data_IF_254545506276
#
_entry.id   IF_254545506276
#
_cell.length_a   1.000
_cell.length_b   1.000
_cell.length_c   1.000
_cell.angle_alpha   90.00
_cell.angle_beta   90.00
_cell.angle_gamma   90.00
#
_symmetry.space_group_name_H-M   'P 1'
#
loop_
_entity.id
_entity.type
_entity.pdbx_description
1 polymer ?
#
# COMPACT_ATOMS: atom_id res chain seq x y z
N UNK A 1 -13.53 -38.88 -61.16
CA UNK A 1 -14.94 -39.71 -60.44
C UNK A 1 -14.87 -39.82 -58.69
N UNK A 2 -15.05 -39.33 -58.35
CA UNK A 2 -15.39 -39.65 -56.80
C UNK A 2 -14.91 -41.02 -56.48
N UNK A 3 -14.04 -41.65 -55.40
CA UNK A 3 -15.08 -42.10 -54.34
C UNK A 3 -14.07 -42.66 -52.75
N UNK A 4 -13.70 -41.78 -51.81
CA UNK A 4 -13.13 -41.95 -50.45
C UNK A 4 -13.79 -43.40 -49.66
N UNK A 5 -13.00 -44.54 -49.39
CA UNK A 5 -13.36 -45.72 -48.27
C UNK A 5 -12.71 -45.33 -47.65
N UNK A 6 -13.04 -45.16 -46.20
CA UNK A 6 -12.83 -45.04 -44.88
C UNK A 6 -12.24 -46.26 -44.45
N UNK A 7 -10.81 -46.43 -44.29
CA UNK A 7 -10.38 -47.75 -43.24
C UNK A 7 -10.38 -47.60 -42.20
N UNK A 8 -11.16 -47.35 -41.07
CA UNK A 8 -10.84 -47.71 -39.46
C UNK A 8 -10.00 -48.83 -39.49
N UNK A 9 -8.80 -47.73 -38.90
CA UNK A 9 -7.49 -48.99 -37.71
C UNK A 9 -8.25 -48.50 -36.27
N UNK A 10 -8.79 -49.92 -36.15
CA UNK A 10 -8.79 -50.17 -34.27
C UNK A 10 -7.66 -50.02 -34.24
N UNK A 11 -7.51 -49.23 -33.26
CA UNK A 11 -5.92 -49.54 -32.46
C UNK A 11 -6.71 -49.74 -30.88
N UNK A 12 -5.89 -50.87 -30.84
CA UNK A 12 -7.03 -51.15 -29.45
C UNK A 12 -5.20 -50.67 -28.28
N UNK A 13 -6.03 -50.64 -27.33
CA UNK A 13 -5.24 -50.42 -25.36
C UNK A 13 -3.87 -49.45 -25.60
N UNK A 14 -3.74 -48.59 -25.63
CA UNK A 14 -2.35 -47.94 -25.10
C UNK A 14 -3.05 -46.80 -23.81
N UNK A 15 -2.41 -46.95 -22.91
CA UNK A 15 -3.12 -46.87 -21.57
C UNK A 15 -2.02 -45.76 -21.24
N UNK A 16 -2.29 -44.47 -21.40
CA UNK A 16 -0.95 -43.51 -21.02
C UNK A 16 -0.92 -43.74 -19.71
N UNK A 17 0.40 -44.59 -19.63
CA UNK A 17 0.74 -44.65 -18.25
C UNK A 17 1.03 -43.09 -17.74
N UNK A 18 -0.02 -41.93 -17.33
CA UNK A 18 0.49 -40.37 -16.73
C UNK A 18 1.53 -40.93 -15.60
N UNK A 19 2.89 -41.15 -15.86
CA UNK A 19 3.94 -40.98 -14.96
C UNK A 19 4.25 -39.35 -14.56
N UNK A 20 3.03 -38.69 -13.71
CA UNK A 20 3.51 -37.40 -13.25
C UNK A 20 4.72 -37.96 -12.71
N UNK A 21 5.75 -37.45 -12.80
CA UNK A 21 7.17 -37.55 -12.47
C UNK A 21 7.06 -35.71 -12.27
N UNK A 22 6.13 -35.44 -11.46
CA UNK A 22 6.25 -34.06 -10.83
C UNK A 22 7.29 -33.84 -9.99
N UNK A 23 7.96 -32.91 -10.01
CA UNK A 23 9.28 -32.67 -9.02
C UNK A 23 9.07 -33.06 -7.72
N UNK A 24 9.64 -34.64 -7.32
CA UNK A 24 8.92 -35.55 -5.77
C UNK A 24 10.06 -34.87 -4.83
N UNK A 25 10.69 -32.79 -4.62
CA UNK A 25 11.46 -32.63 -4.10
C UNK A 25 10.39 -31.33 -3.28
N UNK A 26 9.55 -30.96 -3.52
CA UNK A 26 8.93 -29.22 -3.04
C UNK A 26 8.17 -29.63 -2.07
N UNK A 27 8.61 -30.92 -0.93
CA UNK A 27 7.07 -31.12 -0.06
C UNK A 27 8.12 -30.66 1.32
N UNK A 28 9.12 -30.23 1.45
CA UNK A 28 10.05 -29.42 2.54
C UNK A 28 10.32 -28.25 2.47
N UNK A 29 9.46 -27.32 1.59
CA UNK A 29 10.00 -26.35 1.62
C UNK A 29 8.65 -25.02 2.28
N UNK A 30 8.36 -25.66 3.26
CA UNK A 30 7.16 -24.79 4.45
C UNK A 30 7.15 -23.13 3.34
N UNK A 31 6.19 -23.06 2.78
CA UNK A 31 5.78 -21.42 2.12
C UNK A 31 5.65 -20.66 3.71
N UNK A 32 6.57 -19.39 3.43
CA UNK A 32 5.92 -18.09 5.17
C UNK A 32 5.40 -16.98 3.82
N UNK A 33 4.94 -16.91 3.61
CA UNK A 33 4.22 -15.51 2.51
C UNK A 33 3.95 -14.92 3.86
N UNK A 34 2.90 -15.33 4.79
CA UNK A 34 2.56 -14.50 5.93
C UNK A 34 3.49 -14.16 6.99
N UNK A 35 4.83 -14.82 7.20
CA UNK A 35 5.55 -14.11 7.97
C UNK A 35 6.51 -13.29 7.33
N UNK A 36 7.07 -13.39 5.71
CA UNK A 36 7.94 -12.94 5.02
C UNK A 36 6.74 -11.48 4.26
N UNK A 37 5.76 -11.04 4.04
CA UNK A 37 4.95 -10.53 3.50
C UNK A 37 5.57 -9.46 3.05
N UNK A 38 5.96 -8.58 4.04
CA UNK A 38 6.70 -7.23 4.16
C UNK A 38 7.82 -7.38 2.77
N UNK A 39 9.18 -8.16 2.77
CA UNK A 39 9.97 -8.18 1.95
C UNK A 39 9.13 -9.03 0.38
N UNK A 40 8.29 -9.97 0.64
CA UNK A 40 7.85 -10.13 -0.74
C UNK A 40 6.85 -9.00 -1.44
N UNK A 41 6.85 -8.17 -0.50
CA UNK A 41 5.67 -6.85 -1.06
C UNK A 41 7.08 -5.66 -1.78
N UNK A 42 8.17 -6.24 -1.91
CA UNK A 42 9.50 -5.26 -1.66
C UNK A 42 9.47 -4.06 -1.21
N UNK A 43 9.63 -4.71 0.35
CA UNK A 43 10.01 -3.54 1.22
C UNK A 43 11.61 -3.32 1.50
N UNK A 44 12.75 -3.93 0.81
CA UNK A 44 13.98 -3.96 0.43
C UNK A 44 14.39 -3.93 -1.10
N UNK A 45 13.39 -3.46 -1.73
CA UNK A 45 13.51 -3.50 -3.08
C UNK A 45 13.78 -5.18 -3.66
N UNK A 46 13.05 -6.36 -3.03
CA UNK A 46 13.72 -7.69 -3.53
C UNK A 46 15.18 -8.02 -3.37
N UNK A 47 16.05 -7.31 -2.76
CA UNK A 47 17.64 -7.52 -2.84
C UNK A 47 17.38 -9.73 -2.63
N UNK A 48 17.99 -9.60 -2.83
CA UNK A 48 18.70 -11.14 -2.79
C UNK A 48 17.04 -12.38 -3.07
N UNK A 49 16.26 -12.08 -4.01
CA UNK A 49 15.32 -12.67 -3.99
C UNK A 49 14.90 -12.84 -5.35
N UNK A 50 15.66 -11.97 -6.26
CA UNK A 50 15.37 -12.02 -7.74
C UNK A 50 16.28 -13.46 -8.34
N UNK A 51 17.30 -13.29 -7.69
CA UNK A 51 18.54 -14.36 -8.51
C UNK A 51 19.34 -15.23 -7.33
N UNK A 52 19.17 -16.43 -7.38
CA UNK A 52 17.91 -17.24 -8.27
C UNK A 52 16.71 -16.79 -7.34
N UNK A 53 15.67 -16.83 -7.87
CA UNK A 53 14.29 -16.34 -7.77
C UNK A 53 13.81 -17.43 -6.19
N UNK A 54 13.28 -16.54 -5.37
CA UNK A 54 13.13 -17.05 -4.36
C UNK A 54 11.37 -17.37 -4.45
N UNK A 55 11.37 -18.69 -3.88
CA UNK A 55 10.25 -19.63 -3.84
C UNK A 55 8.95 -19.40 -3.35
N UNK A 56 8.88 -18.32 -2.22
CA UNK A 56 7.91 -17.38 -2.13
C UNK A 56 7.22 -16.55 -2.78
N UNK A 57 8.23 -15.84 -3.01
CA UNK A 57 8.40 -14.54 -3.93
C UNK A 57 7.87 -14.89 -5.71
N UNK A 58 8.34 -16.43 -5.85
CA UNK A 58 7.71 -16.90 -7.41
C UNK A 58 6.16 -17.19 -6.98
N UNK A 59 5.56 -17.86 -5.73
CA UNK A 59 4.34 -18.06 -5.96
C UNK A 59 3.78 -16.86 -5.76
N UNK A 60 4.30 -15.73 -5.07
CA UNK A 60 3.73 -14.32 -4.83
C UNK A 60 3.43 -13.61 -6.43
N UNK A 61 4.46 -13.56 -6.83
CA UNK A 61 4.42 -13.06 -8.14
C UNK A 61 3.23 -13.99 -9.25
N UNK A 62 2.98 -15.31 -8.97
CA UNK A 62 2.27 -16.30 -10.16
C UNK A 62 1.14 -15.74 -9.02
N UNK A 63 0.48 -15.48 -8.15
CA UNK A 63 -0.67 -15.67 -7.29
C UNK A 63 -1.53 -13.99 -8.18
N UNK A 64 0.11 -12.89 -7.74
CA UNK A 64 -0.76 -11.52 -8.66
C UNK A 64 -0.94 -11.32 -10.19
N UNK A 65 -0.36 -12.01 -10.60
CA UNK A 65 -0.20 -12.21 -12.19
C UNK A 65 -1.29 -13.13 -12.37
N UNK A 66 -2.15 -14.23 -11.32
CA UNK A 66 -3.27 -14.72 -12.02
C UNK A 66 -4.33 -13.79 -11.77
N UNK A 67 -4.31 -13.01 -10.52
CA UNK A 67 -5.08 -11.69 -10.47
C UNK A 67 -5.28 -11.04 -11.86
N UNK A 68 -4.23 -10.37 -12.66
CA UNK A 68 -4.33 -9.58 -13.72
C UNK A 68 -5.33 -10.68 -14.79
N UNK A 69 -4.89 -12.10 -14.95
CA UNK A 69 -5.49 -12.99 -15.75
C UNK A 69 -6.89 -13.11 -15.85
N UNK A 70 -7.06 -13.11 -14.21
CA UNK A 70 -8.74 -12.68 -14.11
C UNK A 70 -9.35 -12.00 -14.61
N UNK A 71 -8.76 -11.08 -14.86
CA UNK A 71 -9.67 -9.67 -15.68
C UNK A 71 -9.83 -10.08 -17.07
N UNK A 72 -8.96 -10.49 -17.88
CA UNK A 72 -9.08 -11.43 -19.53
C UNK A 72 -10.31 -12.21 -18.95
N UNK A 73 -10.13 -13.19 -18.90
CA UNK A 73 -10.93 -14.54 -18.77
C UNK A 73 -12.59 -14.14 -17.93
N UNK A 74 -12.71 -13.32 -17.04
CA UNK A 74 -14.06 -12.18 -16.59
C UNK A 74 -14.44 -11.67 -18.01
N UNK A 75 -13.57 -10.94 -19.05
CA UNK A 75 -13.95 -10.17 -20.03
C UNK A 75 -15.40 -10.65 -21.04
N UNK A 76 -16.10 -10.07 -21.33
CA UNK A 76 -17.50 -10.05 -22.38
C UNK A 76 -17.05 -9.60 -23.63
N UNK A 77 -15.81 -10.41 -24.31
CA UNK A 77 -15.37 -9.48 -25.95
C UNK A 77 -16.34 -9.93 -26.85
N UNK A 78 -17.42 -10.73 -26.74
CA UNK A 78 -18.65 -11.17 -27.77
C UNK A 78 -19.08 -10.32 -28.10
N UNK A 79 -18.88 -9.46 -29.16
CA UNK A 79 -19.55 -8.01 -30.05
C UNK A 79 -21.37 -9.22 -30.00
N UNK A 80 -21.92 -9.43 -30.50
CA UNK A 80 -22.82 -9.99 -30.40
C UNK A 80 -23.67 -10.22 -29.45
N UNK A 81 -22.59 -10.06 -28.42
CA UNK A 81 -23.81 -9.72 -26.79
C UNK A 81 -24.00 -8.80 -26.19
N UNK A 82 -25.28 -8.77 -25.75
CA UNK A 82 -26.30 -7.64 -25.19
C UNK A 82 -25.55 -6.98 -23.89
N UNK A 83 -24.53 -7.76 -23.42
CA UNK A 83 -23.50 -7.54 -22.44
C UNK A 83 -21.89 -7.78 -22.98
N UNK A 84 -21.58 -7.33 -24.34
CA UNK A 84 -20.52 -7.31 -24.67
C UNK A 84 -19.44 -6.04 -23.98
N UNK A 85 -18.29 -6.26 -23.33
CA UNK A 85 -17.85 -4.68 -23.13
C UNK A 85 -17.87 -5.34 -21.00
N UNK A 86 -18.85 -6.25 -20.61
CA UNK A 86 -18.97 -6.22 -19.14
C UNK A 86 -18.48 -7.50 -18.95
N UNK A 87 -17.94 -7.63 -17.15
CA UNK A 87 -17.42 -8.83 -16.79
C UNK A 87 -18.91 -9.76 -16.74
N UNK A 88 -18.47 -11.25 -16.99
CA UNK A 88 -19.74 -12.11 -17.33
C UNK A 88 -19.51 -12.85 -15.81
N UNK A 89 -19.08 -12.24 -14.59
CA UNK A 89 -19.86 -13.30 -13.70
C UNK A 89 -20.08 -11.72 -12.25
N UNK A 90 -20.77 -11.98 -11.66
CA UNK A 90 -21.29 -11.23 -10.48
C UNK A 90 -19.83 -11.34 -9.45
N UNK A 91 -19.65 -10.09 -8.66
CA UNK A 91 -18.99 -9.77 -7.34
C UNK A 91 -18.50 -10.95 -6.82
N UNK A 92 -20.07 -10.93 -6.37
CA UNK A 92 -19.76 -12.58 -5.26
C UNK A 92 -19.61 -13.52 -5.51
N UNK A 93 -19.50 -14.14 -7.03
CA UNK A 93 -18.75 -15.72 -7.77
C UNK A 93 -18.04 -15.33 -8.34
N UNK A 94 -17.43 -14.80 -8.01
CA UNK A 94 -15.98 -13.78 -9.53
C UNK A 94 -14.90 -14.68 -9.53
N UNK A 95 -14.33 -15.33 -8.37
CA UNK A 95 -12.85 -15.72 -8.10
C UNK A 95 -13.77 -17.51 -8.52
N UNK A 96 -14.65 -17.61 -7.57
CA UNK A 96 -15.15 -18.90 -7.61
C UNK A 96 -15.50 -19.55 -9.05
N UNK A 97 -15.95 -18.91 -10.08
CA UNK A 97 -16.66 -19.27 -11.35
C UNK A 97 -15.22 -19.09 -12.41
N UNK A 98 -14.03 -18.31 -11.98
CA UNK A 98 -13.02 -18.52 -12.52
C UNK A 98 -12.09 -19.68 -12.06
N UNK A 99 -12.19 -20.23 -11.01
CA UNK A 99 -11.39 -21.28 -10.05
C UNK A 99 -9.81 -20.41 -9.53
N UNK A 100 -9.94 -18.84 -9.79
CA UNK A 100 -8.61 -18.87 -8.69
C UNK A 100 -8.79 -19.18 -7.36
N UNK A 101 -9.57 -19.06 -6.93
CA UNK A 101 -9.84 -19.74 -5.27
C UNK A 101 -9.55 -21.16 -5.28
N UNK A 102 -9.80 -22.20 -6.11
CA UNK A 102 -9.67 -23.40 -5.72
C UNK A 102 -8.53 -23.71 -5.75
N UNK A 103 -8.19 -24.81 -4.75
CA UNK A 103 -6.50 -24.52 -3.82
C UNK A 103 -5.36 -23.50 -3.98
N UNK A 104 -6.40 -22.37 -3.34
CA UNK A 104 -5.70 -20.73 -3.49
C UNK A 104 -5.45 -20.41 -1.92
N UNK A 105 -4.80 -20.35 -1.12
CA UNK A 105 -4.94 -20.13 0.43
C UNK A 105 -5.33 -18.61 0.37
N UNK A 106 -5.02 -17.64 -0.65
CA UNK A 106 -5.10 -16.41 -0.35
C UNK A 106 -6.53 -15.91 -1.41
N UNK A 107 -7.45 -16.36 -0.32
CA UNK A 107 -8.93 -16.18 -0.83
C UNK A 107 -9.14 -14.14 -0.55
N UNK A 108 -10.28 -13.82 -1.72
CA UNK A 108 -10.30 -12.54 -1.63
C UNK A 108 -11.41 -12.36 -1.98
N UNK A 109 -12.57 -11.53 -1.64
CA UNK A 109 -13.94 -11.02 -2.01
C UNK A 109 -13.75 -9.52 -3.02
N UNK A 110 -14.85 -9.55 -3.91
CA UNK A 110 -14.37 -8.13 -4.67
C UNK A 110 -15.25 -7.12 -4.59
N UNK A 111 -15.10 -5.74 -3.96
CA UNK A 111 -15.81 -5.36 -3.59
C UNK A 111 -16.16 -4.24 -4.55
N UNK A 112 -15.91 -3.88 -5.46
CA UNK A 112 -16.13 -2.94 -6.57
C UNK A 112 -15.29 -3.19 -7.99
N UNK A 113 -16.39 -3.34 -8.91
CA UNK A 113 -15.74 -3.28 -9.93
C UNK A 113 -15.73 -1.85 -10.77
N UNK A 114 -14.56 -2.11 -11.63
CA UNK A 114 -14.09 -0.45 -12.14
C UNK A 114 -14.50 -0.33 -14.03
N UNK A 115 -14.98 0.27 -13.72
CA UNK A 115 -15.54 1.15 -15.58
C UNK A 115 -14.94 2.04 -15.84
N UNK A 116 -14.41 1.77 -17.39
CA UNK A 116 -13.31 3.02 -18.36
C UNK A 116 -13.44 3.27 -19.10
N UNK A 117 -13.55 4.78 -19.73
CA UNK A 117 -14.16 5.31 -20.97
C UNK A 117 -12.56 5.42 -21.52
N UNK A 118 -12.75 5.91 -23.18
CA UNK A 118 -11.87 7.10 -23.75
C UNK A 118 -12.70 8.50 -24.21
N UNK A 119 -11.64 8.82 -24.12
CA UNK A 119 -12.21 10.61 -24.79
C UNK A 119 -11.63 10.69 -26.01
N UNK A 120 -10.37 9.76 -26.07
CA UNK A 120 -9.87 9.50 -27.15
C UNK A 120 -10.30 8.55 -29.18
N UNK A 121 -10.41 9.18 -29.89
CA UNK A 121 -12.13 8.43 -31.24
C UNK A 121 -11.11 7.62 -31.59
N UNK A 122 -10.08 6.42 -31.29
CA UNK A 122 -9.86 5.45 -31.37
C UNK A 122 -10.33 4.20 -30.71
N UNK A 123 -10.78 4.87 -28.69
CA UNK A 123 -11.23 3.81 -28.26
C UNK A 123 -12.78 4.08 -28.64
N UNK A 124 -13.63 3.02 -28.61
CA UNK A 124 -15.43 3.10 -28.40
C UNK A 124 -15.51 4.45 -26.98
N UNK A 125 -16.64 4.46 -27.20
CA UNK A 125 -17.05 6.08 -26.68
C UNK A 125 -18.11 5.20 -25.31
N UNK A 126 -17.82 3.68 -25.62
CA UNK A 126 -19.04 2.72 -24.34
C UNK A 126 -17.82 2.76 -23.55
N UNK A 127 -18.58 2.50 -22.24
CA UNK A 127 -17.68 2.42 -21.27
C UNK A 127 -17.78 0.44 -20.76
N UNK A 128 -16.39 0.67 -20.65
CA UNK A 128 -16.35 -0.95 -20.88
C UNK A 128 -15.81 -1.33 -19.11
N UNK A 129 -16.03 -2.82 -18.71
CA UNK A 129 -15.71 -3.07 -17.81
C UNK A 129 -13.78 -3.01 -17.65
N UNK A 130 -13.01 -2.41 -16.34
CA UNK A 130 -11.55 -2.32 -16.86
C UNK A 130 -10.87 -3.30 -15.60
N UNK A 131 -11.57 -3.74 -14.73
CA UNK A 131 -10.84 -4.29 -14.05
C UNK A 131 -11.63 -4.33 -12.28
N UNK A 132 -11.41 -4.37 -11.31
CA UNK A 132 -11.92 -4.95 -9.75
C UNK A 132 -11.29 -4.13 -8.70
N UNK A 133 -11.45 -4.13 -7.51
CA UNK A 133 -10.96 -3.81 -6.54
C UNK A 133 -11.74 -4.73 -5.45
N UNK A 134 -10.56 -5.86 -4.64
CA UNK A 134 -10.69 -6.72 -4.06
C UNK A 134 -10.68 -6.62 -2.72
N UNK A 135 -10.49 -7.02 -1.64
CA UNK A 135 -9.61 -7.24 -0.07
C UNK A 135 -9.93 -8.58 0.22
N UNK A 136 -8.47 -8.69 0.62
CA UNK A 136 -8.14 -10.49 1.31
C UNK A 136 -9.47 -10.78 2.57
N UNK A 137 -10.26 -11.62 2.34
CA UNK A 137 -10.66 -12.33 3.46
C UNK A 137 -10.54 -12.66 4.81
N UNK A 138 -11.21 -13.03 5.80
CA UNK A 138 -10.47 -13.31 6.92
C UNK A 138 -9.53 -14.69 6.87
N UNK A 139 -9.68 -15.36 6.28
CA UNK A 139 -9.40 -16.99 5.64
C UNK A 139 -8.34 -15.95 4.76
N UNK A 140 -7.81 -15.48 3.84
CA UNK A 140 -6.93 -14.66 2.74
C UNK A 140 -5.41 -14.00 3.67
N UNK A 141 -6.12 -13.46 4.70
CA UNK A 141 -5.46 -12.90 5.73
C UNK A 141 -4.38 -13.33 6.38
N UNK A 142 -4.83 -14.77 7.04
CA UNK A 142 -4.17 -15.88 7.56
C UNK A 142 -2.96 -16.15 6.72
N UNK A 143 -3.41 -16.54 5.23
CA UNK A 143 -2.24 -16.79 3.99
C UNK A 143 -1.32 -15.42 3.79
N UNK A 144 -1.54 -14.54 3.82
CA UNK A 144 -1.11 -13.57 3.64
C UNK A 144 -0.36 -12.79 4.32
N UNK A 145 -0.96 -13.07 5.93
CA UNK A 145 -0.33 -12.12 7.51
C UNK A 145 -1.05 -10.70 7.06
N UNK A 146 -1.61 -10.45 6.29
CA UNK A 146 -2.35 -8.63 6.54
C UNK A 146 -3.34 -9.14 6.10
N UNK A 147 -4.38 -8.17 6.16
CA UNK A 147 -5.16 -7.54 4.88
C UNK A 147 -4.60 -6.63 3.87
N UNK A 148 -4.81 -7.87 2.60
CA UNK A 148 -4.33 -6.74 1.09
C UNK A 148 -5.59 -6.27 0.98
N UNK A 149 -5.50 -5.00 0.44
CA UNK A 149 -6.66 -4.19 -0.57
C UNK A 149 -5.44 -4.87 -1.97
N UNK A 150 -6.48 -5.56 -2.90
CA UNK A 150 -6.08 -5.50 -4.42
C UNK A 150 -6.47 -5.01 -5.16
N UNK A 151 -5.86 -4.64 -6.56
CA UNK A 151 -6.69 -3.71 -7.46
C UNK A 151 -6.11 -4.12 -8.75
N UNK A 152 -7.40 -5.04 -9.24
CA UNK A 152 -6.31 -5.39 -10.39
C UNK A 152 -6.88 -4.77 -11.83
N UNK A 153 -5.81 -4.14 -13.06
CA UNK A 153 -6.33 -3.77 -14.21
C UNK A 153 -6.48 -4.80 -15.26
N UNK A 154 -7.40 -4.55 -15.81
CA UNK A 154 -7.57 -5.26 -17.24
C UNK A 154 -6.75 -4.67 -18.50
N UNK A 155 -5.34 -5.94 -18.88
CA UNK A 155 -5.21 -5.27 -20.71
C UNK A 155 -5.98 -5.34 -21.54
N UNK A 156 -5.16 -5.04 -22.75
CA UNK A 156 -6.01 -4.62 -24.46
C UNK A 156 -6.57 -6.62 -24.64
N UNK A 157 -7.80 -6.88 -24.91
CA UNK A 157 -8.62 -7.79 -25.30
C UNK A 157 -8.12 -8.05 -26.74
N UNK A 158 -8.08 -6.87 -27.69
CA UNK A 158 -8.40 -6.86 -29.40
C UNK A 158 -6.88 -5.95 -29.84
N UNK A 159 -5.98 -7.15 -30.06
CA UNK A 159 -4.56 -6.88 -31.12
C UNK A 159 -4.63 -6.28 -31.90
N UNK A 160 -5.96 -5.49 -32.47
CA UNK A 160 -5.99 -4.80 -33.74
C UNK A 160 -5.92 -3.07 -33.25
N UNK A 161 -6.14 -2.60 -32.57
CA UNK A 161 -6.13 -1.26 -32.01
C UNK A 161 -4.98 -0.86 -32.03
N UNK A 162 -3.31 -1.85 -31.86
CA UNK A 162 -2.37 -1.27 -31.07
C UNK A 162 -1.41 -0.63 -32.17
N UNK A 163 -1.74 -1.01 -33.60
CA UNK A 163 -0.79 -0.29 -34.54
C UNK A 163 -0.84 0.92 -35.21
N UNK A 164 -2.04 1.54 -34.64
CA UNK A 164 -2.63 3.22 -35.26
C UNK A 164 -2.24 4.11 -33.83
N UNK A 165 -2.07 3.32 -33.02
CA UNK A 165 -2.65 4.45 -31.89
C UNK A 165 -0.90 4.60 -30.81
N UNK A 166 0.01 3.86 -31.11
CA UNK A 166 0.66 4.37 -30.24
C UNK A 166 1.81 5.62 -30.58
N UNK A 167 0.97 6.64 -30.74
CA UNK A 167 1.45 7.68 -30.68
C UNK A 167 1.42 8.36 -29.16
N UNK A 168 2.92 8.36 -28.80
CA UNK A 168 3.40 8.65 -27.78
C UNK A 168 3.06 9.67 -27.18
N UNK A 169 2.06 10.40 -27.35
CA UNK A 169 1.79 11.61 -27.29
C UNK A 169 1.88 12.18 -25.81
N UNK A 170 3.03 12.53 -24.92
CA UNK A 170 2.51 12.79 -23.39
C UNK A 170 2.13 14.07 -23.08
N UNK A 171 1.11 14.23 -22.44
CA UNK A 171 0.04 15.27 -22.05
C UNK A 171 0.34 15.65 -20.41
N UNK A 172 0.57 16.63 -19.78
CA UNK A 172 0.63 17.09 -18.34
C UNK A 172 -0.28 16.42 -18.05
N UNK A 173 -0.32 16.07 -16.42
CA UNK A 173 -1.81 15.46 -15.71
C UNK A 173 -2.09 16.53 -14.49
N UNK A 174 -2.00 17.27 -14.10
CA UNK A 174 -2.11 18.36 -13.54
C UNK A 174 -3.24 17.82 -12.22
N UNK A 175 -4.46 16.88 -12.71
CA UNK A 175 -5.36 16.63 -12.09
C UNK A 175 -5.11 15.21 -11.03
N UNK A 176 -3.58 14.77 -11.60
CA UNK A 176 -3.75 13.48 -10.92
C UNK A 176 -2.82 14.17 -9.78
N UNK A 177 -1.62 14.70 -10.10
CA UNK A 177 -0.42 15.24 -9.33
C UNK A 177 -0.20 16.56 -8.83
N UNK A 178 -0.89 17.92 -9.03
CA UNK A 178 -0.97 18.93 -8.83
C UNK A 178 0.44 19.33 -9.32
N UNK A 179 0.45 20.66 -9.56
CA UNK A 179 1.58 21.47 -9.52
C UNK A 179 1.85 21.55 -10.98
N UNK A 180 2.59 22.49 -11.96
CA UNK A 180 2.82 22.63 -13.10
C UNK A 180 2.95 21.50 -14.57
N UNK A 181 2.66 21.74 -15.35
CA UNK A 181 2.86 20.88 -16.55
C UNK A 181 3.58 20.04 -16.63
N UNK A 182 4.84 19.72 -15.88
CA UNK A 182 6.18 18.97 -15.56
C UNK A 182 6.26 17.13 -15.40
N UNK A 183 5.51 16.56 -14.58
CA UNK A 183 4.79 15.48 -14.57
C UNK A 183 3.84 15.06 -15.80
N UNK A 184 4.38 14.12 -17.04
CA UNK A 184 3.56 13.69 -18.27
C UNK A 184 3.29 12.66 -17.91
N UNK A 185 1.68 11.60 -18.42
CA UNK A 185 2.06 10.52 -18.51
C UNK A 185 1.21 10.83 -20.03
N UNK A 186 1.24 9.25 -20.78
CA UNK A 186 1.31 8.96 -21.68
C UNK A 186 -0.71 8.99 -22.03
N UNK A 187 -0.73 9.98 -23.34
CA UNK A 187 -2.28 10.40 -23.11
C UNK A 187 -3.85 9.53 -23.54
N UNK A 188 -3.30 8.20 -24.40
CA UNK A 188 -4.30 7.02 -24.02
C UNK A 188 -4.33 6.55 -22.21
N UNK A 189 -3.11 6.61 -21.37
CA UNK A 189 -3.41 6.02 -20.29
C UNK A 189 -4.00 7.34 -19.68
N UNK A 190 -3.78 8.23 -19.64
CA UNK A 190 -4.59 9.50 -18.99
C UNK A 190 -6.01 9.36 -19.44
N UNK A 191 -6.27 9.33 -20.64
CA UNK A 191 -7.69 8.74 -20.69
C UNK A 191 -8.11 8.41 -20.54
N UNK A 192 -7.84 6.73 -20.41
CA UNK A 192 -8.58 5.50 -20.13
C UNK A 192 -8.90 6.36 -18.10
N UNK A 193 -8.36 6.41 -17.43
CA UNK A 193 -8.21 6.61 -15.85
C UNK A 193 -8.58 7.93 -15.97
N UNK A 194 -8.71 9.04 -16.57
CA UNK A 194 -9.03 10.30 -16.14
C UNK A 194 -10.89 10.39 -16.71
N UNK A 195 -10.91 9.59 -17.80
CA UNK A 195 -12.36 10.33 -18.96
C UNK A 195 -13.72 9.80 -18.39
N UNK A 196 -14.83 10.77 -17.86
CA UNK A 196 -16.35 10.22 -17.72
C UNK A 196 -17.03 10.40 -18.50
N UNK A 197 -18.04 9.90 -18.44
CA UNK A 197 -19.29 9.36 -19.58
C UNK A 197 -20.58 10.01 -18.56
N UNK A 198 -20.50 11.17 -18.55
CA UNK A 198 -22.20 11.74 -17.52
C UNK A 198 -23.13 10.56 -18.13
N UNK A 199 -23.55 10.20 -19.37
CA UNK A 199 -24.87 9.49 -19.90
C UNK A 199 -24.26 7.92 -19.61
N UNK A 200 -23.30 7.70 -19.17
CA UNK A 200 -23.14 6.48 -19.22
C UNK A 200 -23.87 5.76 -17.49
N UNK A 201 -24.40 4.51 -17.58
CA UNK A 201 -25.09 4.13 -16.42
C UNK A 201 -23.63 3.70 -15.32
N UNK A 202 -22.40 3.02 -16.15
CA UNK A 202 -21.57 2.64 -15.26
C UNK A 202 -20.14 3.68 -14.87
N UNK A 203 -20.38 4.58 -16.17
CA UNK A 203 -18.98 5.35 -15.89
C UNK A 203 -19.40 6.91 -15.75
N UNK A 204 -20.05 7.29 -14.48
CA UNK A 204 -20.73 8.71 -14.50
C UNK A 204 -19.43 9.53 -13.78
N UNK A 205 -18.63 8.38 -13.05
CA UNK A 205 -17.63 9.15 -12.44
C UNK A 205 -16.48 8.27 -13.43
N UNK A 206 -15.00 9.21 -13.65
CA UNK A 206 -13.98 8.07 -14.35
C UNK A 206 -13.47 6.64 -13.65
N UNK A 207 -12.59 6.10 -13.92
CA UNK A 207 -11.96 5.05 -13.40
C UNK A 207 -10.94 5.26 -11.88
N UNK A 208 -10.60 6.85 -12.25
CA UNK A 208 -9.87 7.30 -11.43
C UNK A 208 -10.35 7.65 -10.22
N UNK A 209 -11.69 7.86 -10.01
CA UNK A 209 -12.48 8.26 -8.72
C UNK A 209 -12.80 6.95 -8.16
N UNK A 210 -13.56 5.83 -9.12
CA UNK A 210 -14.30 4.85 -8.80
C UNK A 210 -13.61 3.76 -7.91
N UNK A 211 -12.10 3.98 -8.33
CA UNK A 211 -10.95 3.00 -7.04
C UNK A 211 -10.59 4.34 -5.72
N UNK A 212 -10.37 5.44 -6.60
CA UNK A 212 -9.58 5.88 -4.71
C UNK A 212 -10.78 6.16 -4.02
N UNK A 213 -11.83 6.12 -4.39
CA UNK A 213 -13.29 6.33 -3.13
C UNK A 213 -13.24 4.89 -2.97
N UNK A 214 -13.04 3.61 -3.54
CA UNK A 214 -12.67 2.22 -2.68
C UNK A 214 -11.86 1.98 -1.94
N UNK A 215 -10.95 2.01 -2.35
CA UNK A 215 -9.63 2.61 -1.81
C UNK A 215 -9.62 2.59 -0.51
N UNK A 216 -10.26 4.35 -0.27
CA UNK A 216 -10.24 5.16 0.98
C UNK A 216 -11.35 4.23 1.79
N UNK A 217 -13.05 3.96 1.13
CA UNK A 217 -13.59 3.14 2.08
C UNK A 217 -12.80 1.59 3.05
N UNK A 218 -11.92 1.35 2.25
CA UNK A 218 -11.28 -0.12 2.55
C UNK A 218 -9.89 0.17 3.40
N UNK A 219 -9.65 1.08 2.93
CA UNK A 219 -8.31 1.67 4.33
C UNK A 219 -8.84 2.33 5.46
N UNK A 220 -9.94 2.98 5.21
CA UNK A 220 -11.22 3.23 6.90
C UNK A 220 -11.42 2.39 7.37
N UNK A 221 -12.12 1.25 6.65
CA UNK A 221 -12.65 0.27 7.30
C UNK A 221 -11.86 -0.85 8.09
N UNK A 222 -10.48 -1.21 7.37
CA UNK A 222 -9.51 -1.78 7.23
C UNK A 222 -8.22 -1.35 8.85
N UNK A 223 -8.50 -0.23 9.21
CA UNK A 223 -7.46 1.05 9.83
C UNK A 223 -6.36 0.48 10.74
N UNK A 224 -7.07 0.11 11.65
CA UNK A 224 -6.99 -1.22 12.96
C UNK A 224 -6.50 -2.04 12.65
N UNK A 225 -6.00 -2.87 11.43
CA UNK A 225 -5.83 -4.01 10.97
C UNK A 225 -4.15 -3.65 10.24
N UNK A 226 -2.94 -4.23 10.25
CA UNK A 226 -2.15 -4.72 9.08
C UNK A 226 -2.75 -4.64 8.08
N UNK A 227 -2.07 -3.54 7.03
CA UNK A 227 -2.68 -3.38 5.70
C UNK A 227 -2.21 -3.23 4.47
N UNK A 228 -2.40 -3.86 3.62
CA UNK A 228 -1.37 -4.09 2.22
C UNK A 228 -2.28 -3.34 0.79
N UNK A 229 -2.19 -2.34 -0.06
CA UNK A 229 -2.12 -2.27 -1.20
C UNK A 229 -1.66 -2.45 -2.26
N UNK A 230 -2.01 -4.02 -3.06
CA UNK A 230 -1.73 -4.29 -3.98
C UNK A 230 -2.44 -4.23 -5.23
N UNK A 231 -1.04 -3.67 -6.58
CA UNK A 231 -1.89 -3.00 -7.70
C UNK A 231 -1.11 -4.80 -8.34
N UNK A 232 -1.92 -4.82 -9.83
CA UNK A 232 -1.82 -5.89 -10.38
C UNK A 232 -2.38 -5.12 -12.17
N UNK A 233 -1.38 -6.13 -13.19
CA UNK A 233 -2.15 -5.51 -14.33
C UNK A 233 -0.90 -5.95 -15.29
N UNK A 234 -1.62 -6.39 -16.78
CA UNK A 234 -0.80 -6.53 -17.90
C UNK A 234 -0.68 -5.85 -19.08
N UNK A 235 0.11 -5.60 -19.96
CA UNK A 235 -0.20 -4.64 -21.11
C UNK A 235 -0.65 -3.74 -20.29
N UNK A 236 -1.68 -3.19 -21.04
CA UNK A 236 -2.72 -1.72 -21.25
C UNK A 236 -2.52 -2.04 -19.19
N UNK A 237 -2.97 -2.75 -18.74
CA UNK A 237 -3.25 -3.13 -17.67
C UNK A 237 -2.21 -2.73 -16.57
N UNK A 238 -1.06 -3.01 -17.05
CA UNK A 238 0.49 -2.89 -16.20
C UNK A 238 0.60 -1.05 -16.24
N UNK A 239 0.30 -0.42 -17.49
CA UNK A 239 0.86 0.94 -17.67
C UNK A 239 -0.25 1.98 -16.25
N UNK A 240 -1.80 1.22 -16.78
CA UNK A 240 -2.70 1.89 -15.81
C UNK A 240 -2.48 1.50 -14.14
N UNK A 241 -2.14 0.68 -13.96
CA UNK A 241 -1.27 0.02 -12.68
C UNK A 241 -0.59 0.84 -12.25
N UNK A 242 0.73 1.24 -12.70
CA UNK A 242 1.59 1.97 -12.67
C UNK A 242 1.14 3.18 -12.20
N UNK A 243 0.50 3.86 -13.37
CA UNK A 243 -0.17 5.20 -12.58
C UNK A 243 -1.07 5.44 -11.68
N UNK A 244 -2.21 4.50 -11.56
CA UNK A 244 -2.69 4.07 -10.25
C UNK A 244 -2.25 3.84 -8.52
N UNK A 245 -0.96 3.67 -8.88
CA UNK A 245 0.08 3.54 -7.89
C UNK A 245 0.71 4.14 -7.36
N UNK A 246 1.55 5.56 -8.67
CA UNK A 246 1.85 6.42 -8.34
C UNK A 246 0.86 7.54 -8.06
N UNK A 247 -0.48 7.77 -8.06
CA UNK A 247 -1.57 8.33 -8.20
C UNK A 247 -2.00 8.26 -6.37
N UNK A 248 -1.79 7.10 -5.80
CA UNK A 248 -2.78 6.52 -4.47
C UNK A 248 -1.61 7.12 -3.63
N UNK A 249 -0.42 6.66 -3.75
CA UNK A 249 0.96 7.22 -2.96
C UNK A 249 1.19 8.60 -2.88
N UNK A 250 1.46 9.29 -3.98
CA UNK A 250 1.66 10.86 -3.82
C UNK A 250 0.11 11.31 -3.55
N UNK A 251 -1.19 11.61 -3.56
CA UNK A 251 -2.01 11.89 -2.95
C UNK A 251 -2.54 11.23 -1.57
N UNK A 252 -1.52 10.64 -0.83
CA UNK A 252 -2.11 9.96 0.48
C UNK A 252 -3.06 8.88 0.78
N UNK A 253 -3.52 8.63 -0.73
CA UNK A 253 -4.95 7.48 -0.01
C UNK A 253 -4.83 6.03 0.07
N UNK A 254 -3.13 6.09 0.77
CA UNK A 254 -3.19 4.68 1.41
C UNK A 254 -3.00 5.00 2.90
N UNK A 255 -3.52 5.93 2.80
CA UNK A 255 -3.32 6.33 4.66
C UNK A 255 -4.76 6.50 5.24
N UNK A 256 -4.91 6.40 6.07
CA UNK A 256 -6.16 6.38 7.08
C UNK A 256 -6.51 8.17 6.97
N UNK A 257 -7.96 8.43 7.29
CA UNK A 257 -8.33 9.86 7.66
C UNK A 257 -8.23 10.46 8.86
N UNK A 258 -7.74 9.56 9.84
CA UNK A 258 -7.29 9.64 11.31
C UNK A 258 -6.01 9.70 11.93
N UNK A 259 -5.47 9.23 10.76
CA UNK A 259 -3.23 8.82 11.05
C UNK A 259 -3.20 10.39 10.97
N UNK A 260 -2.37 10.78 12.34
CA UNK A 260 -1.51 12.10 11.82
C UNK A 260 -0.39 11.21 11.96
N UNK A 261 0.24 11.69 11.13
CA UNK A 261 2.29 11.51 10.78
C UNK A 261 2.87 11.86 12.13
N UNK A 262 1.49 12.20 13.03
CA UNK A 262 2.85 12.84 14.55
C UNK A 262 2.21 12.29 15.34
N UNK A 263 3.17 11.11 16.72
CA UNK A 263 3.06 11.35 17.45
C UNK A 263 2.52 12.17 18.44
N UNK A 264 1.19 12.21 18.57
CA UNK A 264 0.77 13.25 19.72
C UNK A 264 0.78 12.84 21.58
N UNK A 265 1.82 13.82 21.98
CA UNK A 265 1.44 13.50 23.40
C UNK A 265 0.81 14.54 24.16
N UNK A 266 0.17 14.28 25.17
CA UNK A 266 -0.34 15.26 26.03
C UNK A 266 0.13 15.49 27.69
N UNK A 267 1.48 16.18 27.52
CA UNK A 267 1.75 16.28 28.91
C UNK A 267 0.55 16.33 30.57
N UNK A 268 -0.09 17.15 29.79
CA UNK A 268 -1.17 17.59 31.25
C UNK A 268 -1.17 16.60 31.75
N UNK A 269 -1.74 15.40 30.99
CA UNK A 269 -2.40 13.58 31.82
C UNK A 269 -1.16 13.55 32.85
N UNK A 270 0.35 13.96 32.84
CA UNK A 270 0.86 13.30 33.80
C UNK A 270 1.04 13.84 35.38
N UNK A 271 0.89 13.14 36.25
CA UNK A 271 0.35 13.07 37.45
C UNK A 271 1.90 14.14 37.96
N UNK A 272 3.06 14.32 37.30
CA UNK A 272 3.98 14.49 38.14
C UNK A 272 4.26 16.17 37.86
N UNK A 273 3.42 16.50 36.56
CA UNK A 273 3.97 18.10 36.27
C UNK A 273 2.93 18.93 37.17
N UNK A 274 3.63 20.01 37.08
CA UNK A 274 2.77 21.52 37.61
C UNK A 274 1.63 21.82 36.15
N UNK A 275 0.88 22.42 36.37
CA UNK A 275 0.17 22.71 35.30
C UNK A 275 0.41 23.18 34.73
N UNK A 276 0.47 23.29 33.04
CA UNK A 276 1.71 23.99 32.12
C UNK A 276 1.32 25.30 31.77
N UNK A 277 2.32 26.27 31.27
CA UNK A 277 2.09 27.37 30.86
C UNK A 277 3.22 27.63 29.23
N UNK A 278 2.94 28.63 28.32
CA UNK A 278 3.80 28.15 27.16
C UNK A 278 5.19 27.67 27.17
N UNK A 279 6.10 28.27 28.38
CA UNK A 279 7.43 27.96 28.26
C UNK A 279 7.46 26.42 28.78
N UNK A 280 6.90 25.47 29.47
CA UNK A 280 6.56 24.11 29.92
C UNK A 280 6.18 23.26 28.60
N UNK A 281 5.20 24.24 27.82
CA UNK A 281 4.89 23.28 26.84
C UNK A 281 6.00 23.33 25.96
N UNK A 282 7.50 24.11 25.80
CA UNK A 282 8.04 24.24 24.55
C UNK A 282 9.34 23.63 25.25
N UNK A 283 9.31 23.12 26.38
CA UNK A 283 10.60 22.78 27.21
C UNK A 283 10.81 20.90 26.53
N UNK A 284 12.00 20.54 25.98
CA UNK A 284 12.43 19.29 25.88
C UNK A 284 11.94 18.47 26.67
N UNK A 285 12.47 18.55 27.66
CA UNK A 285 12.91 17.53 28.67
C UNK A 285 11.35 17.56 29.15
N UNK A 286 10.07 18.31 29.13
CA UNK A 286 8.75 18.27 29.30
C UNK A 286 8.69 16.88 28.02
N UNK A 287 8.77 17.25 26.78
CA UNK A 287 8.54 16.30 25.55
C UNK A 287 9.03 14.96 26.41
N UNK A 288 10.38 14.80 26.14
CA UNK A 288 11.05 13.48 27.09
C UNK A 288 9.87 12.95 27.99
N UNK A 289 10.00 13.73 28.84
CA UNK A 289 8.99 12.89 30.08
C UNK A 289 7.71 12.72 29.32
N UNK A 290 7.12 13.46 28.55
CA UNK A 290 5.89 12.90 28.13
C UNK A 290 6.17 11.78 27.17
N UNK A 291 6.84 11.79 26.28
CA UNK A 291 7.83 10.13 25.25
C UNK A 291 7.62 9.28 26.67
N UNK A 292 8.12 9.12 27.18
CA UNK A 292 8.76 8.22 28.82
C UNK A 292 7.00 7.69 29.12
N UNK A 293 5.80 8.12 29.13
CA UNK A 293 4.93 7.68 29.99
C UNK A 293 3.41 8.05 29.12
N UNK A 294 3.44 8.62 27.70
CA UNK A 294 2.26 8.41 26.95
C UNK A 294 1.74 7.10 27.00
N UNK A 295 0.68 6.60 27.58
CA UNK A 295 0.04 5.45 26.15
C UNK A 295 -1.07 5.76 25.41
N UNK A 296 -0.98 7.22 24.64
CA UNK A 296 -1.94 7.50 23.86
C UNK A 296 -2.54 8.36 23.91
N UNK A 297 -3.33 8.95 23.01
CA UNK A 297 -4.58 10.30 23.52
C UNK A 297 -5.59 9.93 24.26
N UNK A 298 -6.40 8.49 24.34
CA UNK A 298 -7.06 8.26 25.21
C UNK A 298 -6.57 7.41 26.20
N UNK A 299 -5.19 6.77 26.29
CA UNK A 299 -4.43 6.39 27.41
C UNK A 299 -4.53 7.75 28.73
N UNK A 300 -4.44 6.84 30.16
CA UNK A 300 -3.80 7.40 31.27
C UNK A 300 -2.40 7.45 30.92
N UNK A 301 -2.02 8.58 31.82
CA UNK A 301 -0.21 8.69 31.69
C UNK A 301 0.72 7.48 32.86
N UNK A 302 1.16 7.23 32.18
CA UNK A 302 1.73 6.31 33.31
C UNK A 302 3.61 6.21 32.23
N UNK A 303 4.67 5.87 33.19
CA UNK A 303 6.08 5.71 32.97
C UNK A 303 6.07 4.23 32.39
N UNK A 304 6.58 3.95 31.31
CA UNK A 304 6.75 2.85 30.50
C UNK A 304 8.30 2.68 30.92
N UNK A 305 9.09 3.70 30.38
CA UNK A 305 10.64 3.73 30.64
C UNK A 305 10.87 4.31 32.08
N UNK A 306 11.82 4.16 32.69
CA UNK A 306 12.48 4.76 33.56
C UNK A 306 13.35 6.25 32.72
N UNK A 307 12.91 7.36 33.41
CA UNK A 307 13.28 8.77 33.05
C UNK A 307 13.18 9.50 34.27
N UNK A 308 14.36 10.25 34.90
CA UNK A 308 14.48 11.03 35.87
C UNK A 308 13.43 12.09 35.77
N UNK A 309 12.73 12.25 37.01
CA UNK A 309 12.27 13.48 36.75
C UNK A 309 12.75 14.56 37.14
N UNK A 310 13.62 14.90 38.06
CA UNK A 310 14.62 15.88 38.21
C UNK A 310 15.16 16.52 37.07
N UNK A 311 14.93 15.62 35.48
CA UNK A 311 15.58 16.21 34.40
C UNK A 311 14.16 17.56 33.93
N UNK A 312 13.23 17.43 34.07
CA UNK A 312 11.64 18.42 33.97
C UNK A 312 12.61 19.49 34.41
N UNK A 313 13.12 20.02 35.68
CA UNK A 313 13.31 20.91 36.34
C UNK A 313 15.07 21.15 35.43
N UNK A 314 15.46 20.86 34.65
CA UNK A 314 16.67 21.59 34.43
C UNK A 314 17.14 22.95 33.83
N UNK A 315 16.00 23.43 33.16
CA UNK A 315 16.10 24.78 32.90
C UNK A 315 14.87 25.35 33.50
N UNK A 316 13.84 24.59 34.23
CA UNK A 316 12.66 25.56 34.34
C UNK A 316 11.90 24.75 35.84
N UNK A 317 10.94 25.04 36.52
CA UNK A 317 10.03 24.85 37.22
C UNK A 317 9.03 23.88 37.06
N UNK A 318 8.92 22.98 36.23
CA UNK A 318 8.23 22.30 35.65
C UNK A 318 7.28 21.18 36.41
N UNK A 319 8.03 20.53 37.33
CA UNK A 319 7.73 19.52 38.32
C UNK A 319 6.69 20.02 39.38
N UNK A 320 6.02 19.48 39.90
CA UNK A 320 5.54 19.01 41.41
C UNK A 320 5.95 19.71 42.55
N UNK A 321 6.11 20.45 43.64
CA UNK A 321 7.04 20.87 44.75
C UNK A 321 7.00 19.76 45.32
N UNK A 322 6.39 18.98 45.87
CA UNK A 322 5.96 17.55 46.48
C UNK A 322 6.95 16.77 45.67
N UNK A 323 7.76 16.48 44.60
CA UNK A 323 9.11 15.64 44.19
C UNK A 323 9.97 16.67 44.42
N UNK A 324 10.73 18.09 45.54
CA UNK A 324 11.37 18.31 45.88
C UNK A 324 12.81 18.39 45.11
N UNK A 325 12.76 18.85 43.38
CA UNK A 325 13.53 18.96 42.55
C UNK A 325 13.89 20.47 42.53
N UNK A 326 14.62 21.39 42.98
CA UNK A 326 15.17 22.72 42.76
C UNK A 326 14.63 23.05 41.12
N UNK A 327 14.08 24.00 40.91
CA UNK A 327 13.78 24.60 39.75
C UNK A 327 15.14 25.70 38.80
N UNK A 328 15.48 24.98 37.87
CA UNK A 328 16.44 25.43 36.40
C UNK A 328 17.58 25.05 37.31
N UNK A 329 18.03 24.26 38.04
CA UNK A 329 19.21 23.23 39.09
C UNK A 329 20.17 23.68 37.85
N UNK A 330 20.30 23.13 36.16
CA UNK A 330 21.13 23.31 35.45
C UNK A 330 22.14 24.41 35.63
N UNK A 331 22.95 24.48 36.66
CA UNK A 331 23.72 25.63 36.39
C UNK A 331 25.55 25.36 36.58
N UNK A 332 26.75 25.96 36.36
CA UNK A 332 28.40 24.86 36.42
C UNK A 332 28.33 25.23 37.53
N UNK A 333 29.23 24.29 38.29
CA UNK A 333 29.84 24.93 39.59
C UNK A 333 30.55 26.07 39.35
N UNK A 334 29.97 27.43 40.88
CA UNK A 334 29.92 28.35 41.12
C UNK A 334 29.90 29.04 39.75
N UNK A 335 29.31 28.88 38.44
CA UNK A 335 29.23 29.42 37.45
C UNK A 335 30.49 29.18 36.72
N UNK A 336 30.93 28.68 36.77
CA UNK A 336 32.45 28.45 36.30
C UNK A 336 33.45 29.23 36.53
N UNK A 337 33.27 30.05 37.74
CA UNK A 337 33.97 30.51 38.83
C UNK A 337 35.53 29.47 39.26
N UNK A 338 36.57 29.38 39.11
CA UNK A 338 37.69 28.82 40.07
C UNK A 338 38.38 29.45 40.65
N UNK A 339 38.94 29.70 41.50
CA UNK A 339 39.74 29.81 42.78
C UNK A 339 41.06 29.53 42.78
N UNK A 340 41.67 30.21 42.20
CA UNK A 340 43.45 29.51 42.36
C UNK A 340 44.34 29.90 43.19
N UNK A 341 45.11 29.29 43.47
CA UNK A 341 46.33 28.75 44.82
C UNK A 341 46.71 30.47 45.16
N UNK A 342 46.64 31.19 44.68
CA UNK A 342 46.89 32.67 44.95
C UNK A 342 45.45 33.36 45.59
N UNK A 343 44.07 32.51 45.91
CA UNK A 343 43.50 33.01 46.28
C UNK A 343 42.56 33.84 45.26
N UNK A 344 43.12 34.49 43.98
CA UNK A 344 42.16 34.76 43.00
C UNK A 344 41.44 34.05 42.28
N UNK A 345 40.21 34.96 41.56
CA UNK A 345 39.29 33.89 40.94
C UNK A 345 38.98 34.44 39.69
N UNK A 346 38.71 33.02 38.46
CA UNK A 346 38.75 33.52 37.66
C UNK A 346 37.76 32.86 36.57
N UNK A 347 37.18 33.10 35.36
CA UNK A 347 36.17 32.34 34.81
C UNK A 347 37.00 31.31 34.34
N UNK A 348 36.38 30.38 33.59
CA UNK A 348 36.91 28.78 33.09
C UNK A 348 35.87 29.02 32.29
N UNK A 349 35.38 29.55 30.98
CA UNK A 349 34.08 29.45 30.21
C UNK A 349 34.30 28.80 29.07
N UNK A 350 35.40 28.15 28.83
CA UNK A 350 35.40 26.69 27.47
C UNK A 350 36.83 27.20 27.62
N UNK A 351 36.96 25.47 27.49
CA UNK A 351 38.89 25.57 26.86
C UNK A 351 38.54 25.67 25.26
N UNK A 352 39.47 26.44 24.52
CA UNK A 352 39.61 26.35 23.06
C UNK A 352 39.97 24.91 22.70
N UNK A 353 39.18 23.64 22.36
CA UNK A 353 39.80 22.66 21.84
C UNK A 353 40.22 23.36 20.45
N UNK A 354 41.86 23.68 19.82
CA UNK A 354 42.35 23.37 18.80
C UNK A 354 42.71 22.02 18.09
N UNK A 355 41.20 21.67 17.67
CA UNK A 355 41.18 20.77 16.34
C UNK A 355 40.71 21.45 14.99
#
# INVERSE_FOLDING_TARGET
>A
MSFFKSKRRQIDGLELDHKNEGPDNLADNKINIAERWNVLNGQNNWEGLLDPLDLDLRQYIIHYGSMAQATYDAFNSEKSSKQAGNSRYSKKDFFSKLGVDKANPLKYTVTKYIYATSSVDAWSKESNWMGFVAVATNEGKKGLGRRDILIAWRGTVQNLEWGDDLKFLLVPAPDIFGGNEEPKVHNGWHSIYTSDDPRSPFNKTCARRQVLEEVKRLVEQYKNEDISITITGHSLGAAVSTLNAVDIVANGHNKPQDMPDKLAIDTEKSSYLKRGDFRSWHSLEVYLHGVAGTQGLNGEFKLEIYRDLALVNKHMDGLKDEYCAPASWWCEKNKGMVQKADGSWELVDVKCDDS
#
